data_IF_463785002702
#
_entry.id   IF_463785002702
#
_cell.length_a   1.000
_cell.length_b   1.000
_cell.length_c   1.000
_cell.angle_alpha   90.00
_cell.angle_beta   90.00
_cell.angle_gamma   90.00
#
_symmetry.space_group_name_H-M   'P 1'
#
loop_
_entity.id
_entity.type
_entity.pdbx_description
1 polymer ?
#
# COMPACT_ATOMS: atom_id res chain seq x y z
N UNK A 1 9.87 5.34 -13.00
CA UNK A 1 9.92 3.46 -12.91
C UNK A 1 10.81 3.37 -14.09
N UNK A 2 12.12 2.82 -14.27
CA UNK A 2 12.92 2.32 -15.24
C UNK A 2 12.47 1.49 -15.81
N UNK A 3 12.83 1.58 -17.10
CA UNK A 3 12.26 0.04 -18.58
C UNK A 3 13.65 -0.93 -17.77
N UNK A 4 12.58 -1.96 -18.18
CA UNK A 4 13.53 -3.29 -18.12
C UNK A 4 14.63 -3.02 -19.36
N UNK A 5 14.74 -2.53 -20.01
CA UNK A 5 16.33 -1.69 -21.24
C UNK A 5 17.18 -1.13 -20.05
N UNK A 6 16.64 0.10 -20.00
CA UNK A 6 17.62 0.60 -19.14
C UNK A 6 17.52 0.20 -17.61
N UNK A 7 17.13 -0.65 -17.09
CA UNK A 7 17.79 -1.33 -16.09
C UNK A 7 18.70 -2.26 -15.69
N UNK A 8 19.05 -2.51 -17.24
CA UNK A 8 20.06 -3.59 -17.74
C UNK A 8 20.90 -2.56 -18.27
N UNK A 9 21.08 -1.52 -18.83
CA UNK A 9 21.92 -0.83 -19.36
C UNK A 9 22.62 0.02 -17.57
N UNK A 10 21.97 0.44 -17.02
CA UNK A 10 22.79 0.67 -15.97
C UNK A 10 23.12 -0.64 -14.77
N UNK A 11 22.91 -1.64 -14.83
CA UNK A 11 23.45 -2.67 -14.11
C UNK A 11 24.48 -3.35 -14.76
N UNK A 12 25.32 -3.03 -16.29
CA UNK A 12 26.07 -3.13 -16.79
C UNK A 12 26.88 -2.13 -16.73
N UNK A 13 26.67 -0.42 -16.49
CA UNK A 13 27.33 0.29 -16.67
C UNK A 13 27.98 0.13 -15.17
N UNK A 14 27.55 -0.20 -14.09
CA UNK A 14 28.29 0.36 -12.47
C UNK A 14 28.28 -1.26 -12.28
N UNK A 15 27.97 -2.67 -12.84
CA UNK A 15 28.40 -3.75 -12.25
C UNK A 15 27.57 -3.94 -11.22
N UNK A 16 26.69 -3.48 -10.98
CA UNK A 16 25.54 -3.85 -9.37
C UNK A 16 24.47 -3.93 -9.78
N UNK A 17 23.54 -5.01 -8.71
CA UNK A 17 21.88 -4.87 -9.14
C UNK A 17 21.34 -3.36 -8.98
N UNK A 18 20.74 -3.48 -10.23
CA UNK A 18 19.98 -1.91 -10.48
C UNK A 18 18.28 -2.46 -10.05
N UNK A 19 17.82 -1.58 -9.19
CA UNK A 19 16.56 -1.84 -8.76
C UNK A 19 15.44 -0.74 -8.94
N UNK A 20 14.56 -0.99 -9.65
CA UNK A 20 13.58 0.40 -9.58
C UNK A 20 12.64 1.09 -8.33
N UNK A 21 12.17 1.86 -8.57
CA UNK A 21 11.44 2.62 -7.36
C UNK A 21 10.35 1.33 -6.95
N UNK A 22 9.24 0.86 -8.27
CA UNK A 22 8.15 0.10 -7.99
C UNK A 22 8.71 -1.57 -7.29
N UNK A 23 10.02 -1.88 -8.08
CA UNK A 23 10.53 -2.88 -7.26
C UNK A 23 10.83 -3.11 -6.01
N UNK A 24 11.35 -1.62 -5.14
CA UNK A 24 11.73 -1.48 -4.25
C UNK A 24 10.49 -1.40 -2.77
N UNK A 25 9.84 -0.91 -3.68
CA UNK A 25 8.49 -0.31 -2.62
C UNK A 25 8.07 -1.94 -2.55
N UNK A 26 7.76 -2.85 -3.76
CA UNK A 26 7.11 -3.82 -3.26
C UNK A 26 7.88 -5.25 -2.32
N UNK A 27 9.52 -4.85 -2.65
CA UNK A 27 10.41 -5.87 -1.59
C UNK A 27 10.24 -5.34 -0.02
N UNK A 28 9.88 -3.99 0.25
CA UNK A 28 9.36 -3.31 1.43
C UNK A 28 8.16 -3.65 2.08
N UNK A 29 7.67 -4.04 1.09
CA UNK A 29 5.28 -4.58 1.42
C UNK A 29 5.92 -5.74 2.02
N UNK A 30 7.10 -6.99 0.92
CA UNK A 30 6.93 -8.36 1.23
C UNK A 30 7.53 -8.37 2.88
N UNK A 31 8.98 -7.50 3.15
CA UNK A 31 9.17 -7.67 4.12
C UNK A 31 8.23 -7.34 5.75
N UNK A 32 7.14 -5.83 5.27
CA UNK A 32 6.19 -5.87 6.18
C UNK A 32 5.02 -6.22 6.49
N UNK A 33 4.20 -7.45 5.14
CA UNK A 33 3.38 -8.14 5.16
C UNK A 33 3.31 -8.39 6.74
N UNK A 34 2.64 -8.99 7.53
CA UNK A 34 2.95 -9.78 8.63
C UNK A 34 1.51 -10.62 8.71
N UNK A 35 0.26 -10.35 7.90
CA UNK A 35 -0.93 -10.91 8.07
C UNK A 35 -0.91 -12.10 6.84
N UNK A 36 -1.63 -13.07 6.83
CA UNK A 36 -1.60 -13.80 5.40
C UNK A 36 -2.31 -13.12 4.40
N UNK A 37 -3.29 -12.10 4.67
CA UNK A 37 -4.09 -11.19 3.72
C UNK A 37 -2.99 -10.52 3.11
N UNK A 38 -2.14 -9.75 3.70
CA UNK A 38 -1.35 -9.00 3.72
C UNK A 38 -0.12 -9.42 2.93
N UNK A 39 0.65 -11.09 2.96
CA UNK A 39 1.50 -11.50 1.78
C UNK A 39 0.58 -12.14 1.20
N UNK A 40 -0.49 -12.77 0.71
CA UNK A 40 -1.10 -12.46 -0.46
C UNK A 40 -1.23 -11.91 -1.23
N UNK A 41 -1.47 -10.45 -0.71
CA UNK A 41 -1.67 -8.89 -1.47
C UNK A 41 -0.29 -8.98 -2.15
N UNK A 42 0.53 -8.57 -1.58
CA UNK A 42 2.22 -8.51 -2.04
C UNK A 42 2.64 -9.78 -3.05
N UNK A 43 2.48 -10.72 -2.73
CA UNK A 43 2.72 -11.73 -3.44
C UNK A 43 1.87 -11.33 -4.84
N UNK A 44 0.48 -11.17 -5.41
CA UNK A 44 -0.54 -10.82 -5.90
C UNK A 44 0.22 -9.41 -7.08
N UNK A 45 1.09 -8.54 -6.29
CA UNK A 45 1.63 -7.23 -6.32
C UNK A 45 2.97 -7.53 -7.66
N UNK A 46 3.65 -8.15 -6.67
CA UNK A 46 5.12 -8.48 -7.34
C UNK A 46 5.02 -9.79 -8.79
N UNK A 47 4.00 -10.56 -8.58
CA UNK A 47 4.18 -10.96 -9.22
C UNK A 47 3.10 -10.53 -10.77
N UNK A 48 2.14 -9.77 -10.80
CA UNK A 48 1.79 -8.85 -11.64
C UNK A 48 2.58 -7.76 -12.13
N UNK A 49 3.45 -7.44 -11.36
CA UNK A 49 5.07 -6.52 -12.12
C UNK A 49 6.17 -7.16 -12.85
N UNK A 50 6.16 -8.38 -12.20
CA UNK A 50 6.99 -9.57 -13.28
C UNK A 50 6.32 -10.28 -14.22
N UNK A 51 4.79 -10.01 -14.50
CA UNK A 51 4.55 -10.67 -15.33
C UNK A 51 4.57 -9.55 -16.38
N UNK A 52 4.34 -8.01 -16.15
CA UNK A 52 4.71 -7.20 -17.11
C UNK A 52 5.72 -6.55 -17.83
N UNK A 53 7.15 -7.03 -16.65
CA UNK A 53 8.67 -7.02 -17.14
C UNK A 53 9.14 -8.50 -17.98
N UNK A 54 8.45 -9.56 -17.98
CA UNK A 54 8.80 -10.84 -19.00
C UNK A 54 8.21 -10.64 -20.39
N UNK A 55 6.83 -10.05 -20.24
CA UNK A 55 6.75 -9.27 -21.95
C UNK A 55 8.00 -8.61 -22.38
N UNK A 56 7.99 -7.21 -21.62
CA UNK A 56 9.36 -6.83 -22.59
C UNK A 56 10.11 -6.73 -22.44
N UNK A 57 11.42 -7.53 -21.65
CA UNK A 57 12.18 -8.16 -21.47
C UNK A 57 12.64 -9.10 -22.75
N UNK A 58 12.27 -9.66 -23.12
CA UNK A 58 11.89 -10.75 -24.22
C UNK A 58 11.82 -10.34 -25.52
N UNK A 59 11.09 -9.37 -25.98
CA UNK A 59 10.56 -8.84 -27.33
C UNK A 59 12.15 -8.21 -28.14
N UNK A 60 13.66 -7.69 -27.03
CA UNK A 60 14.60 -7.37 -27.29
C UNK A 60 15.46 -8.52 -27.85
N UNK A 61 15.42 -9.91 -27.10
CA UNK A 61 16.07 -11.08 -27.81
C UNK A 61 15.59 -11.95 -28.98
N UNK A 62 14.28 -11.60 -29.26
CA UNK A 62 13.59 -11.90 -30.39
C UNK A 62 14.36 -10.98 -31.84
N UNK A 63 14.40 -10.19 -31.64
CA UNK A 63 14.76 -9.01 -32.56
C UNK A 63 16.52 -9.57 -32.80
N UNK A 64 17.31 -9.93 -32.16
CA UNK A 64 18.54 -10.67 -32.14
C UNK A 64 19.41 -11.63 -32.78
N UNK A 65 18.16 -12.61 -33.13
CA UNK A 65 18.13 -13.85 -33.50
C UNK A 65 17.74 -13.70 -34.89
N UNK A 66 17.56 -13.07 -35.63
CA UNK A 66 17.48 -12.95 -37.17
C UNK A 66 17.17 -14.17 -37.85
N UNK A 67 16.16 -15.25 -38.45
CA UNK A 67 16.55 -16.36 -38.96
C UNK A 67 15.02 -17.08 -38.71
N UNK A 68 14.42 -16.67 -39.57
CA UNK A 68 13.54 -18.11 -40.27
C UNK A 68 12.80 -19.39 -39.63
N UNK A 69 11.60 -19.36 -38.62
CA UNK A 69 11.07 -20.61 -38.16
C UNK A 69 11.15 -21.43 -37.61
N UNK A 70 12.72 -20.89 -36.45
CA UNK A 70 12.99 -22.07 -35.62
C UNK A 70 12.34 -21.90 -33.85
N UNK A 71 11.65 -22.32 -33.84
CA UNK A 71 10.65 -21.90 -31.75
C UNK A 71 12.07 -22.68 -31.27
N UNK A 72 12.80 -21.55 -30.84
CA UNK A 72 13.94 -21.95 -29.94
C UNK A 72 13.45 -22.61 -28.18
N UNK A 73 14.61 -23.14 -27.72
CA UNK A 73 13.95 -23.69 -26.81
C UNK A 73 13.66 -22.39 -25.22
N UNK A 74 13.90 -21.14 -25.58
CA UNK A 74 14.18 -20.21 -25.07
C UNK A 74 12.18 -19.42 -25.03
N UNK A 75 11.67 -19.84 -26.13
CA UNK A 75 10.17 -19.38 -26.26
C UNK A 75 8.93 -20.16 -25.28
N UNK A 76 9.56 -21.29 -25.59
CA UNK A 76 8.89 -22.59 -24.54
C UNK A 76 9.03 -22.16 -23.37
N UNK A 77 9.80 -22.11 -22.93
CA UNK A 77 10.21 -21.63 -21.14
C UNK A 77 9.35 -20.44 -21.10
N UNK A 78 9.89 -19.12 -21.44
CA UNK A 78 8.65 -17.68 -21.44
C UNK A 78 7.23 -17.87 -21.22
N UNK A 79 6.91 -18.91 -22.33
CA UNK A 79 5.37 -19.36 -22.66
C UNK A 79 4.96 -20.21 -20.98
N UNK A 80 5.58 -20.97 -20.70
CA UNK A 80 5.44 -22.04 -19.31
C UNK A 80 5.53 -21.24 -18.20
N UNK A 81 6.85 -20.13 -18.65
CA UNK A 81 6.46 -19.18 -17.04
C UNK A 81 5.70 -18.25 -17.03
N UNK A 82 5.15 -17.64 -17.99
CA UNK A 82 3.65 -17.16 -18.22
C UNK A 82 2.75 -17.37 -17.44
N UNK A 83 2.41 -19.28 -18.52
CA UNK A 83 1.40 -20.14 -17.72
C UNK A 83 1.51 -19.62 -16.09
N UNK A 84 2.30 -20.41 -15.73
CA UNK A 84 2.56 -20.88 -14.56
C UNK A 84 2.05 -19.39 -13.47
N UNK A 85 2.97 -18.23 -13.70
CA UNK A 85 2.73 -17.04 -13.41
C UNK A 85 1.35 -16.94 -13.09
N UNK A 86 0.50 -16.69 -14.18
CA UNK A 86 -0.85 -16.84 -14.37
C UNK A 86 -1.68 -17.55 -13.84
N UNK A 87 -1.51 -18.97 -13.65
CA UNK A 87 -2.03 -19.95 -12.91
C UNK A 87 -1.68 -19.39 -11.41
N UNK A 88 -0.72 -18.61 -10.71
CA UNK A 88 -0.29 -18.50 -9.57
C UNK A 88 -1.22 -17.42 -8.96
N UNK A 89 -1.53 -16.19 -10.07
CA UNK A 89 -2.34 -15.24 -9.94
C UNK A 89 -3.43 -15.65 -9.77
N UNK A 90 -3.82 -16.32 -10.34
CA UNK A 90 -5.38 -16.74 -10.14
C UNK A 90 -5.93 -17.32 -8.95
N UNK A 91 -4.75 -18.16 -8.55
CA UNK A 91 -5.05 -18.94 -7.21
C UNK A 91 -4.96 -17.71 -6.27
N UNK A 92 -4.18 -17.06 -6.08
CA UNK A 92 -4.19 -15.60 -5.04
C UNK A 92 -5.35 -14.90 -5.07
N UNK A 93 -6.13 -14.72 -6.08
CA UNK A 93 -7.03 -13.77 -6.06
C UNK A 93 -7.88 -15.19 -5.82
N UNK A 94 -8.30 -15.88 -5.88
CA UNK A 94 -9.59 -16.75 -4.90
C UNK A 94 -9.39 -16.80 -3.52
N UNK A 95 -8.20 -16.88 -3.08
CA UNK A 95 -7.94 -17.19 -1.86
C UNK A 95 -8.41 -15.50 -1.49
N UNK A 96 -7.69 -14.48 -2.28
CA UNK A 96 -8.41 -13.00 -1.77
C UNK A 96 -9.52 -12.91 -1.56
N UNK A 97 -11.05 -13.41 -2.27
CA UNK A 97 -11.85 -13.31 -2.04
C UNK A 97 -12.49 -13.79 -1.11
N UNK A 98 -11.98 -14.89 -1.07
CA UNK A 98 -12.80 -15.73 0.14
C UNK A 98 -12.57 -14.98 1.82
N UNK A 99 -11.05 -14.39 1.58
CA UNK A 99 -10.63 -13.20 3.11
C UNK A 99 -11.35 -12.18 3.04
N UNK A 100 -11.82 -11.59 2.07
CA UNK A 100 -12.82 -10.22 1.37
C UNK A 100 -14.46 -10.41 1.57
N UNK A 101 -14.79 -11.65 1.30
CA UNK A 101 -16.30 -12.07 2.00
C UNK A 101 -16.34 -12.30 3.68
N UNK A 102 -15.16 -12.96 4.28
CA UNK A 102 -15.46 -13.08 5.46
C UNK A 102 -15.09 -11.52 6.61
N UNK A 103 -14.14 -10.62 5.44
CA UNK A 103 -14.22 -9.35 6.33
C UNK A 103 -15.28 -8.62 6.12
N UNK A 104 -16.11 -8.77 5.40
CA UNK A 104 -17.64 -8.27 4.89
C UNK A 104 -18.28 -8.75 5.73
N UNK A 105 -18.33 -9.87 6.07
CA UNK A 105 -19.56 -10.31 7.55
C UNK A 105 -19.48 -9.62 8.53
N UNK A 106 -17.90 -9.69 9.12
CA UNK A 106 -17.50 -9.12 10.01
C UNK A 106 -17.69 -7.69 9.83
N UNK A 107 -17.52 -6.69 9.07
CA UNK A 107 -18.14 -5.67 9.04
C UNK A 107 -19.50 -4.99 8.96
N UNK A 108 -19.87 -6.08 8.73
CA UNK A 108 -22.00 -6.04 8.64
C UNK A 108 -22.22 -6.25 9.98
N UNK A 109 -21.68 -6.88 10.72
CA UNK A 109 -21.68 -7.15 12.18
C UNK A 109 -21.46 -5.86 12.95
N UNK A 110 -20.32 -5.38 12.98
CA UNK A 110 -19.71 -4.05 13.51
C UNK A 110 -20.95 -2.80 12.95
N UNK A 111 -21.31 -2.82 11.33
CA UNK A 111 -22.65 -1.72 11.26
C UNK A 111 -24.28 -1.98 12.10
N UNK A 112 -24.06 -3.20 11.99
CA UNK A 112 -25.55 -3.69 12.49
C UNK A 112 -25.40 -2.94 14.15
N UNK A 113 -24.16 -2.97 14.88
CA UNK A 113 -23.73 -2.42 16.02
C UNK A 113 -23.28 -1.08 16.47
N UNK A 114 -23.66 -0.54 14.96
CA UNK A 114 -23.56 1.30 15.22
C UNK A 114 -22.31 1.42 15.64
N UNK A 115 -21.11 0.78 16.26
CA UNK A 115 -19.61 1.14 16.13
C UNK A 115 -19.24 1.91 14.80
N UNK A 116 -19.29 3.59 15.19
CA UNK A 116 -18.19 4.10 14.03
C UNK A 116 -16.70 3.90 14.04
N UNK A 117 -16.79 3.74 12.97
CA UNK A 117 -14.53 3.46 12.40
C UNK A 117 -14.11 4.83 12.07
N UNK A 118 -13.42 5.18 13.11
CA UNK A 118 -12.71 6.22 12.64
C UNK A 118 -11.21 6.10 12.12
N UNK A 119 -10.71 6.63 10.90
CA UNK A 119 -9.61 5.59 10.29
C UNK A 119 -8.62 6.49 9.94
N UNK A 120 -6.91 6.09 10.94
CA UNK A 120 -6.21 7.21 10.38
C UNK A 120 -5.33 7.04 9.11
N UNK A 121 -5.22 8.08 8.23
CA UNK A 121 -4.76 8.45 7.41
C UNK A 121 -3.51 9.59 7.05
N UNK A 122 -3.24 9.57 6.01
CA UNK A 122 -1.51 10.59 5.79
C UNK A 122 -0.27 9.92 5.34
N UNK A 123 0.40 10.43 5.09
CA UNK A 123 1.97 9.96 4.35
C UNK A 123 2.38 9.56 5.13
N UNK A 124 3.64 8.28 4.44
CA UNK A 124 4.49 7.81 5.32
C UNK A 124 4.90 8.12 6.14
N UNK A 125 5.41 7.70 7.77
CA UNK A 125 6.24 8.83 8.50
C UNK A 125 5.63 9.64 9.06
N UNK A 126 3.97 9.94 8.85
CA UNK A 126 3.77 11.36 9.72
C UNK A 126 3.39 11.05 11.15
N UNK A 127 3.79 9.92 11.67
CA UNK A 127 3.48 9.38 12.99
C UNK A 127 2.00 8.89 13.10
N UNK A 128 1.24 8.15 12.54
CA UNK A 128 -0.18 7.60 12.43
C UNK A 128 -0.33 6.34 13.11
N UNK A 129 0.98 5.42 13.38
CA UNK A 129 1.13 4.19 14.51
C UNK A 129 1.27 5.03 15.67
N UNK A 130 2.55 6.25 16.18
CA UNK A 130 2.45 7.00 17.20
C UNK A 130 0.83 7.14 17.93
N UNK A 131 0.50 7.84 16.93
CA UNK A 131 -0.80 8.18 17.37
C UNK A 131 -2.19 7.64 17.78
N UNK A 132 -2.13 6.25 16.76
CA UNK A 132 -2.77 5.14 17.28
C UNK A 132 -2.33 4.81 18.64
N UNK A 133 -1.05 4.24 18.76
CA UNK A 133 -0.73 3.88 20.21
C UNK A 133 -1.15 4.84 21.30
N UNK A 134 -0.57 6.17 21.15
CA UNK A 134 -1.54 6.93 22.83
C UNK A 134 -3.05 7.39 22.24
N UNK A 135 -3.87 7.09 21.83
CA UNK A 135 -5.19 6.97 21.49
C UNK A 135 -5.89 5.59 22.08
N UNK A 136 -5.21 4.21 21.74
CA UNK A 136 -5.51 3.06 22.00
C UNK A 136 -5.48 2.31 23.22
N UNK A 137 -4.33 3.17 24.07
CA UNK A 137 -3.52 2.45 25.01
C UNK A 137 -3.25 0.94 24.96
N UNK A 138 -2.46 0.91 23.48
CA UNK A 138 -1.89 -0.16 23.09
C UNK A 138 -0.43 0.06 22.20
N UNK A 139 0.33 -0.98 22.54
CA UNK A 139 1.68 -1.57 22.03
C UNK A 139 1.28 -2.08 20.42
N UNK A 140 0.81 -0.94 19.56
CA UNK A 140 1.12 -1.31 17.88
C UNK A 140 2.77 -0.93 17.67
N UNK A 141 3.46 -1.74 16.77
CA UNK A 141 4.90 -1.84 16.17
C UNK A 141 5.15 0.12 15.36
N UNK A 142 5.84 0.66 16.32
CA UNK A 142 6.10 1.85 15.92
C UNK A 142 7.77 2.13 15.46
N UNK A 143 7.72 2.27 14.32
CA UNK A 143 9.27 2.26 13.74
C UNK A 143 9.22 3.65 12.61
N UNK A 144 10.98 4.58 13.04
CA UNK A 144 11.26 5.52 11.80
C UNK A 144 11.49 5.18 10.82
N UNK A 145 10.50 4.14 9.91
CA UNK A 145 10.95 3.17 8.99
C UNK A 145 9.62 3.40 7.70
N UNK A 146 9.71 3.66 6.86
CA UNK A 146 8.68 4.03 5.90
C UNK A 146 7.56 2.76 5.75
N UNK A 147 6.37 2.64 5.49
CA UNK A 147 5.50 1.86 5.55
C UNK A 147 5.88 0.94 6.88
N UNK A 148 5.46 1.76 7.95
CA UNK A 148 5.64 0.65 9.27
C UNK A 148 4.75 0.13 9.52
N UNK A 149 3.29 0.48 9.05
CA UNK A 149 1.74 -0.27 8.77
C UNK A 149 1.90 -0.67 7.62
N UNK A 150 1.78 -2.21 7.37
CA UNK A 150 0.96 -2.67 6.09
C UNK A 150 -0.64 -3.09 5.88
N UNK A 151 -0.93 -4.03 6.92
CA UNK A 151 -1.63 -4.64 7.85
C UNK A 151 -2.52 -3.20 8.28
N UNK A 152 -3.44 -3.51 8.25
CA UNK A 152 -4.44 -2.38 9.44
C UNK A 152 -4.78 -2.89 10.31
N UNK A 153 -4.60 -2.24 11.26
CA UNK A 153 -4.86 -2.77 12.79
C UNK A 153 -5.87 -2.06 13.41
N UNK A 154 -7.11 -2.97 13.79
CA UNK A 154 -8.26 -2.38 14.36
C UNK A 154 -8.39 -2.19 15.67
N UNK A 155 -8.76 -1.52 16.52
CA UNK A 155 -8.77 -1.36 18.14
C UNK A 155 -9.52 -0.54 18.13
N UNK A 156 -10.94 -1.13 19.78
CA UNK A 156 -11.60 -0.56 20.45
C UNK A 156 -11.19 0.43 20.69
N UNK A 157 -11.88 1.68 20.74
CA UNK A 157 -11.64 2.77 21.83
C UNK A 157 -12.70 3.49 22.28
N UNK A 158 -12.94 3.46 23.87
CA UNK A 158 -13.69 4.34 24.26
C UNK A 158 -13.79 6.30 23.98
N UNK A 159 -14.51 6.75 23.08
CA UNK A 159 -14.58 8.59 23.53
C UNK A 159 -15.17 8.94 25.07
N UNK A 160 -14.65 10.36 24.92
CA UNK A 160 -15.14 10.94 26.57
C UNK A 160 -17.03 10.58 26.85
N UNK A 161 -17.40 10.86 25.95
CA UNK A 161 -19.17 10.59 26.00
C UNK A 161 -19.41 9.01 26.74
N UNK A 162 -18.22 8.17 26.48
CA UNK A 162 -18.37 6.75 26.53
C UNK A 162 -19.41 6.01 25.36
N UNK A 163 -19.01 6.69 24.73
CA UNK A 163 -19.09 6.15 23.12
C UNK A 163 -18.33 5.21 22.30
N UNK A 164 -18.67 3.72 22.11
CA UNK A 164 -17.73 3.15 21.53
C UNK A 164 -16.88 3.47 20.54
N UNK A 165 -15.47 3.34 19.80
CA UNK A 165 -15.93 3.60 18.50
C UNK A 165 -14.48 2.89 18.14
N UNK A 166 -14.48 1.96 16.99
CA UNK A 166 -12.73 1.49 16.34
C UNK A 166 -12.11 2.59 15.80
N UNK A 167 -11.15 2.33 16.20
CA UNK A 167 -9.61 2.58 15.52
C UNK A 167 -8.78 2.26 14.75
N UNK A 168 -8.63 2.61 13.28
CA UNK A 168 -7.97 1.72 12.73
C UNK A 168 -6.67 2.83 11.87
N UNK A 169 -5.31 1.91 12.46
CA UNK A 169 -4.53 2.34 11.93
C UNK A 169 -4.07 1.82 10.59
N UNK A 170 -3.58 2.69 9.49
CA UNK A 170 -3.73 2.25 8.18
C UNK A 170 -2.18 2.20 7.37
N UNK A 171 -2.21 1.95 6.44
CA UNK A 171 -0.63 2.04 5.46
C UNK A 171 -0.45 3.59 4.80
N UNK A 172 0.50 3.93 5.06
CA UNK A 172 0.82 5.41 5.16
C UNK A 172 1.12 5.37 3.58
N UNK A 173 0.46 6.63 2.72
CA UNK A 173 0.79 6.96 1.15
C UNK A 173 2.00 7.40 1.29
N UNK A 174 2.27 7.36 -0.09
CA UNK A 174 3.43 7.99 -0.57
C UNK A 174 3.24 8.88 -2.17
N UNK A 175 3.94 9.57 -2.91
CA UNK A 175 4.36 10.03 -3.73
C UNK A 175 3.92 9.22 -5.08
N UNK A 176 2.64 8.74 -5.57
CA UNK A 176 2.81 8.35 -6.99
C UNK A 176 2.72 7.17 -6.71
N UNK A 177 1.66 6.57 -5.80
CA UNK A 177 1.55 5.21 -5.57
C UNK A 177 1.12 4.64 -6.78
N UNK A 178 2.18 3.60 -7.37
CA UNK A 178 1.74 2.40 -8.49
C UNK A 178 0.04 2.12 -8.59
N UNK A 179 -0.23 2.38 -9.31
CA UNK A 179 -1.58 2.49 -9.82
C UNK A 179 -2.01 0.14 -9.47
N UNK A 180 -1.18 -0.01 -10.03
CA UNK A 180 -0.76 -1.78 -9.11
C UNK A 180 -0.80 -2.34 -8.21
N UNK A 181 -0.24 -1.26 -7.03
CA UNK A 181 -0.08 -1.27 -5.74
C UNK A 181 -1.48 -0.92 -5.36
N UNK A 182 -1.93 0.25 -5.80
CA UNK A 182 -3.05 0.79 -5.16
C UNK A 182 -4.15 -0.77 -5.41
N UNK A 183 -4.43 -1.53 -6.27
CA UNK A 183 -5.29 -2.03 -6.52
C UNK A 183 -4.63 -3.44 -5.74
N UNK A 184 -3.69 -3.68 -5.40
CA UNK A 184 -3.27 -5.12 -4.38
C UNK A 184 -3.38 -4.52 -3.02
N UNK A 185 -3.61 -3.07 -2.62
CA UNK A 185 -3.94 -2.83 -1.22
C UNK A 185 -4.96 -2.18 -1.23
N UNK A 186 -6.02 -2.54 -1.95
CA UNK A 186 -7.48 -2.26 -2.30
C UNK A 186 -8.34 -2.66 -0.97
N UNK A 187 -8.11 -3.95 -0.60
CA UNK A 187 -8.47 -4.85 1.21
C UNK A 187 -8.05 -4.12 2.20
N UNK A 188 -6.74 -3.17 2.04
CA UNK A 188 -6.51 -2.89 3.36
C UNK A 188 -7.13 -1.46 3.75
N UNK A 189 -7.66 -0.61 1.98
CA UNK A 189 -7.84 0.30 2.07
C UNK A 189 -9.28 0.27 2.52
N UNK A 190 -9.75 -0.79 2.40
CA UNK A 190 -11.27 -1.23 2.29
C UNK A 190 -11.73 -0.37 3.67
N UNK A 191 -10.56 -0.36 5.17
CA UNK A 191 -11.40 -0.02 6.41
C UNK A 191 -11.53 1.88 6.42
N UNK A 192 -10.72 2.22 5.41
CA UNK A 192 -11.05 3.72 4.99
C UNK A 192 -12.03 4.11 4.34
N UNK A 193 -12.25 3.25 2.88
CA UNK A 193 -13.71 3.35 2.57
C UNK A 193 -14.81 3.17 3.53
N UNK A 194 -14.89 2.05 4.33
CA UNK A 194 -16.03 2.40 4.96
C UNK A 194 -15.49 3.60 6.62
N UNK A 195 -14.61 4.01 6.67
CA UNK A 195 -14.68 4.91 7.85
C UNK A 195 -15.71 5.93 7.92
N UNK A 196 -16.36 6.64 9.08
CA UNK A 196 -17.13 7.70 9.96
C UNK A 196 -16.62 8.95 9.58
N UNK A 197 -15.24 9.08 9.94
CA UNK A 197 -15.02 10.00 9.73
C UNK A 197 -13.05 9.29 9.66
N UNK A 198 -11.83 10.22 8.80
CA UNK A 198 -10.29 10.13 8.62
C UNK A 198 -9.75 11.15 9.68
N UNK A 199 -8.79 10.09 10.68
CA UNK A 199 -8.12 11.26 11.24
C UNK A 199 -6.67 11.50 10.22
N UNK A 200 -6.57 12.35 9.02
CA UNK A 200 -5.09 12.91 8.17
C UNK A 200 -4.14 13.19 9.17
N UNK A 201 -3.59 12.59 9.21
CA UNK A 201 -2.17 12.88 10.63
C UNK A 201 -1.41 13.61 9.21
N UNK A 202 -0.69 14.51 9.59
CA UNK A 202 0.25 15.57 8.84
C UNK A 202 1.35 16.02 9.65
N UNK A 203 3.02 15.28 9.09
CA UNK A 203 4.00 15.92 9.56
C UNK A 203 4.16 18.18 9.54
N UNK A 204 3.68 18.26 10.92
CA UNK A 204 3.89 19.89 10.83
C UNK A 204 5.19 20.48 10.69
N UNK A 205 6.67 19.39 10.16
CA UNK A 205 7.66 19.54 10.44
C UNK A 205 8.09 20.08 8.81
N UNK A 206 6.90 19.76 7.93
CA UNK A 206 6.92 19.84 6.50
C UNK A 206 7.43 21.23 6.01
N UNK A 207 8.25 21.79 4.98
CA UNK A 207 7.81 23.10 4.88
C UNK A 207 6.70 22.81 3.09
N UNK A 208 6.44 21.72 2.78
CA UNK A 208 5.16 21.31 1.71
C UNK A 208 3.59 20.36 2.03
N UNK A 209 3.49 20.65 3.18
CA UNK A 209 2.38 20.34 4.14
C UNK A 209 1.26 20.33 2.90
N UNK A 210 1.03 21.59 2.01
CA UNK A 210 -0.11 21.48 1.52
C UNK A 210 0.26 20.55 0.01
N UNK A 211 1.21 20.60 -1.01
CA UNK A 211 1.50 19.29 -1.76
C UNK A 211 1.29 18.62 -1.25
N UNK A 212 1.90 17.66 0.04
CA UNK A 212 1.77 16.47 0.60
C UNK A 212 -0.21 16.05 1.24
N UNK A 213 -0.66 17.02 1.51
CA UNK A 213 -2.57 16.58 1.92
C UNK A 213 -3.10 16.38 0.59
N UNK A 214 -2.63 17.46 -0.41
CA UNK A 214 -3.20 17.07 -2.11
C UNK A 214 -2.79 15.74 -2.79
N UNK A 215 -1.88 15.19 -2.65
CA UNK A 215 -1.68 13.71 -2.69
C UNK A 215 -1.85 12.88 -1.94
N UNK A 216 -2.32 13.13 -0.54
CA UNK A 216 -3.22 11.94 0.16
C UNK A 216 -4.82 12.02 -0.08
N UNK A 217 -5.51 13.38 -0.66
CA UNK A 217 -6.59 13.69 -0.85
C UNK A 217 -6.99 13.13 -2.70
N UNK A 218 -5.95 13.19 -3.43
CA UNK A 218 -6.00 12.14 -4.55
C UNK A 218 -6.21 10.58 -4.48
N UNK A 219 -5.20 10.54 -3.84
CA UNK A 219 -5.17 8.52 -3.59
C UNK A 219 -6.78 8.42 -2.74
N UNK A 220 -6.65 9.45 -1.40
CA UNK A 220 -8.49 9.29 -1.24
C UNK A 220 -9.60 8.86 -2.19
N UNK A 221 -9.60 9.91 -3.49
CA UNK A 221 -10.34 10.00 -4.11
C UNK A 221 -10.40 8.68 -4.88
N UNK A 222 -8.90 8.30 -5.37
CA UNK A 222 -8.85 7.19 -6.08
C UNK A 222 -9.67 5.95 -5.55
N UNK A 223 -9.47 5.80 -4.39
CA UNK A 223 -10.22 4.67 -4.12
C UNK A 223 -11.66 4.66 -3.00
N UNK A 224 -12.40 6.05 -3.32
CA UNK A 224 -13.71 6.16 -3.23
C UNK A 224 -14.10 6.60 -1.92
N UNK A 225 -13.16 7.50 -1.45
CA UNK A 225 -13.22 7.45 0.22
C UNK A 225 -12.85 9.31 0.14
N UNK A 226 -13.08 10.19 -1.02
CA UNK A 226 -12.74 11.64 -1.00
C UNK A 226 -13.87 12.40 -0.56
N UNK A 227 -15.28 11.96 0.04
CA UNK A 227 -16.26 12.38 0.48
C UNK A 227 -16.27 12.30 1.97
N UNK A 228 -15.34 11.01 2.46
CA UNK A 228 -15.77 10.89 4.13
C UNK A 228 -15.20 12.62 4.52
N UNK A 229 -15.96 12.93 5.65
CA UNK A 229 -15.49 13.94 6.33
C UNK A 229 -13.83 13.67 6.73
N UNK A 230 -12.99 14.77 7.08
CA UNK A 230 -11.64 14.62 7.41
C UNK A 230 -12.10 15.58 8.84
N UNK A 231 -10.68 15.45 9.64
CA UNK A 231 -10.03 15.81 10.60
C UNK A 231 -8.49 16.16 10.28
N UNK A 232 -8.28 17.28 9.63
CA UNK A 232 -6.61 17.57 9.95
C UNK A 232 -6.02 17.30 11.30
N UNK A 233 -4.73 16.62 11.56
CA UNK A 233 -3.99 16.22 12.79
C UNK A 233 -2.56 16.87 12.31
N UNK A 234 -2.34 18.05 12.80
CA UNK A 234 -1.01 18.18 12.84
C UNK A 234 0.11 17.59 14.06
N UNK A 235 0.49 16.94 13.37
CA UNK A 235 1.82 15.67 14.40
C UNK A 235 2.87 16.52 14.42
N UNK A 236 4.33 16.21 15.44
CA UNK A 236 5.29 16.24 15.33
C UNK A 236 5.40 18.25 15.68
N UNK A 237 4.87 18.62 16.35
CA UNK A 237 4.53 20.08 16.51
C UNK A 237 5.84 20.21 17.75
N UNK A 238 6.68 19.79 18.24
CA UNK A 238 7.55 19.79 18.94
C UNK A 238 9.11 19.96 17.92
N UNK A 239 8.70 20.27 16.20
CA UNK A 239 10.07 19.73 15.56
C UNK A 239 9.73 21.30 15.28
N UNK A 240 8.79 22.03 15.12
CA UNK A 240 8.47 23.64 14.69
C UNK A 240 8.42 24.47 15.32
N UNK A 241 9.56 25.49 15.62
CA UNK A 241 10.02 26.74 16.55
C UNK A 241 8.26 27.76 16.89
N UNK A 242 7.57 27.29 16.38
CA UNK A 242 6.21 28.27 16.73
C UNK A 242 4.46 27.63 16.79
N UNK A 243 4.81 26.60 17.44
CA UNK A 243 3.23 25.81 17.31
C UNK A 243 2.83 26.93 18.22
N UNK A 244 2.23 27.74 18.34
CA UNK A 244 1.23 28.08 19.17
C UNK A 244 0.07 27.15 18.93
N UNK A 245 -0.83 27.11 20.16
CA UNK A 245 -2.49 25.80 20.08
C UNK A 245 -2.83 26.35 18.53
N UNK A 246 -2.71 25.72 17.56
CA UNK A 246 -3.78 25.85 16.24
C UNK A 246 -5.58 25.52 16.50
N UNK A 247 -6.39 26.09 17.22
CA UNK A 247 -7.81 25.91 17.65
C UNK A 247 -8.49 25.99 16.47
#
# INVERSE_FOLDING_TARGET
SLTPGQERNLERALGVRVVDRNSLILDIFAQRAQSFEGKLQVELAQLQHLSTRLVRGWTHLERQKGGLGLRGPGETQLETDRRLIGIRIRQIKRRLEKVDRQRHQSRTSRNKAEIPTVALVGYTNAGKSTLFNALSAGEAYVADQLFATLDPTLRRIELPDRTGAILADTVGFIRRLPHELVAAFRSTLQEVENARILLHVIDASLENKAEVIDQVNAVLGEIGAGDIPQLLVLNKTDLVEHAGPVI
#
